data_IF_685555351425
#
_entry.id   IF_685555351425
#
_cell.length_a   1.000
_cell.length_b   1.000
_cell.length_c   1.000
_cell.angle_alpha   90.00
_cell.angle_beta   90.00
_cell.angle_gamma   90.00
#
_symmetry.space_group_name_H-M   'P 1'
#
loop_
_entity.id
_entity.type
_entity.pdbx_description
1 polymer ?
#
# COMPACT_ATOMS: atom_id res chain seq x y z
N UNK A 1 32.76 12.83 -8.81
CA UNK A 1 31.95 11.59 -9.53
C UNK A 1 30.23 11.23 -9.10
N UNK A 2 29.48 12.17 -10.41
CA UNK A 2 28.03 11.74 -10.46
C UNK A 2 27.51 10.36 -11.14
N UNK A 3 26.84 9.00 -10.55
CA UNK A 3 26.50 8.48 -11.76
C UNK A 3 24.79 8.32 -11.20
N UNK A 4 24.16 8.76 -12.38
CA UNK A 4 23.45 8.78 -12.79
C UNK A 4 23.30 6.35 -12.84
N UNK A 5 22.17 5.82 -12.72
CA UNK A 5 20.30 6.50 -13.24
C UNK A 5 20.26 4.93 -13.10
N UNK A 6 18.91 4.98 -12.67
CA UNK A 6 18.01 3.18 -12.56
C UNK A 6 17.90 2.66 -14.05
N UNK A 7 17.40 1.73 -14.13
CA UNK A 7 17.00 0.79 -15.34
C UNK A 7 16.50 -0.46 -14.74
N UNK A 8 15.17 -0.15 -14.27
CA UNK A 8 14.02 -1.01 -13.75
C UNK A 8 13.72 -2.01 -15.80
N UNK A 9 13.44 -3.62 -15.59
CA UNK A 9 13.13 -4.09 -16.57
C UNK A 9 11.64 -4.36 -16.46
N UNK A 10 10.74 -4.06 -17.08
CA UNK A 10 9.44 -4.00 -17.29
C UNK A 10 8.99 -5.21 -17.93
N UNK A 11 8.21 -5.77 -17.65
CA UNK A 11 7.43 -7.36 -17.92
C UNK A 11 6.68 -7.30 -19.08
N UNK A 12 7.18 -7.21 -20.54
CA UNK A 12 6.37 -7.20 -21.39
C UNK A 12 5.45 -9.22 -22.04
N UNK A 13 4.08 -8.83 -21.70
CA UNK A 13 2.90 -9.83 -21.68
C UNK A 13 1.69 -8.70 -22.72
N UNK A 14 2.18 -8.44 -23.72
CA UNK A 14 1.11 -7.82 -24.40
C UNK A 14 -0.14 -8.54 -25.64
N UNK A 15 -0.75 -9.17 -24.47
CA UNK A 15 -2.19 -9.47 -25.55
C UNK A 15 -2.55 -8.86 -26.14
N UNK A 16 -2.70 -9.36 -27.70
CA UNK A 16 -3.69 -8.49 -28.25
C UNK A 16 -5.53 -8.52 -28.37
N UNK A 17 -6.09 -7.75 -27.83
CA UNK A 17 -7.72 -8.15 -27.41
C UNK A 17 -7.85 -6.81 -28.60
N UNK A 18 -8.73 -6.97 -29.75
CA UNK A 18 -9.76 -6.00 -29.98
C UNK A 18 -10.97 -5.29 -29.26
N UNK A 19 -10.70 -4.15 -29.00
CA UNK A 19 -12.01 -3.44 -28.54
C UNK A 19 -12.68 -2.81 -29.44
N UNK A 20 -13.84 -3.89 -29.35
CA UNK A 20 -15.10 -3.35 -29.83
C UNK A 20 -15.81 -2.44 -28.76
N UNK A 21 -15.86 -1.03 -29.12
CA UNK A 21 -16.42 -0.41 -28.42
C UNK A 21 -18.26 -0.53 -28.73
N UNK A 22 -18.97 -1.16 -27.82
CA UNK A 22 -19.97 -1.26 -27.79
C UNK A 22 -20.93 -0.59 -26.41
N UNK A 23 -21.18 0.77 -26.28
CA UNK A 23 -21.63 1.34 -25.15
C UNK A 23 -22.82 0.26 -24.25
N UNK A 24 -22.40 0.12 -23.46
CA UNK A 24 -23.41 -0.23 -22.47
C UNK A 24 -23.14 0.54 -21.02
N UNK A 25 -23.58 1.26 -20.82
CA UNK A 25 -23.83 1.63 -19.28
C UNK A 25 -24.37 1.02 -18.57
N UNK A 26 -24.59 -0.41 -18.51
CA UNK A 26 -25.65 -1.50 -17.80
C UNK A 26 -24.76 -1.95 -16.96
N UNK A 27 -23.74 -2.62 -16.88
CA UNK A 27 -22.99 -3.29 -16.24
C UNK A 27 -22.41 -3.41 -15.09
N UNK A 28 -22.71 -2.01 -14.27
CA UNK A 28 -22.20 -1.94 -13.18
C UNK A 28 -22.91 -1.17 -11.90
N UNK A 29 -23.82 -2.07 -11.91
CA UNK A 29 -24.93 -1.67 -10.94
C UNK A 29 -24.56 -1.28 -9.29
N UNK A 30 -23.72 -0.31 -8.70
CA UNK A 30 -23.65 0.40 -7.47
C UNK A 30 -24.67 -0.63 -6.63
N UNK A 31 -24.09 -0.83 -5.91
CA UNK A 31 -25.05 -1.60 -4.47
C UNK A 31 -25.41 -0.46 -3.77
N UNK A 32 -27.15 -0.56 -3.09
CA UNK A 32 -27.47 0.80 -2.49
C UNK A 32 -26.83 0.22 -0.75
N UNK A 33 -27.14 1.61 -0.14
CA UNK A 33 -26.94 1.70 0.98
C UNK A 33 -27.15 0.25 2.03
N UNK A 34 -28.65 -0.23 2.08
CA UNK A 34 -29.17 -1.50 2.34
C UNK A 34 -28.85 -2.47 2.11
N UNK A 35 -28.39 -2.22 0.62
CA UNK A 35 -27.52 -4.20 0.14
C UNK A 35 -26.70 -4.03 0.75
N UNK A 36 -25.54 -2.76 0.60
CA UNK A 36 -24.59 -3.38 1.59
C UNK A 36 -24.43 -3.57 2.76
N UNK A 37 -25.39 -2.83 3.55
CA UNK A 37 -25.22 -2.87 5.03
C UNK A 37 -25.66 -4.82 5.26
N UNK A 38 -26.25 -5.30 4.55
CA UNK A 38 -26.83 -6.96 4.80
C UNK A 38 -25.29 -7.75 4.31
N UNK A 39 -24.74 -7.28 3.09
CA UNK A 39 -23.66 -7.83 2.61
C UNK A 39 -22.72 -8.14 3.58
N UNK A 40 -22.51 -6.54 4.41
CA UNK A 40 -21.39 -6.89 5.49
C UNK A 40 -21.75 -7.52 6.89
N UNK A 41 -23.13 -7.46 6.81
CA UNK A 41 -23.43 -8.30 7.87
C UNK A 41 -23.35 -10.11 7.95
N UNK A 42 -24.02 -10.40 6.39
CA UNK A 42 -23.75 -11.86 6.33
C UNK A 42 -22.48 -12.22 5.96
N UNK A 43 -21.33 -11.18 5.88
CA UNK A 43 -19.96 -11.43 5.25
C UNK A 43 -19.05 -11.38 7.11
N UNK A 44 -19.60 -10.78 8.16
CA UNK A 44 -19.35 -11.23 9.15
C UNK A 44 -19.34 -12.72 9.86
N UNK A 45 -21.03 -12.93 9.37
CA UNK A 45 -20.91 -14.22 9.38
C UNK A 45 -20.12 -15.62 8.59
N UNK A 46 -20.35 -15.74 7.68
CA UNK A 46 -19.13 -16.16 6.60
C UNK A 46 -18.77 -15.52 5.69
N UNK A 47 -17.28 -15.09 5.37
CA UNK A 47 -16.74 -14.76 4.33
C UNK A 47 -16.55 -15.65 3.48
N UNK A 48 -16.69 -16.64 3.35
CA UNK A 48 -16.61 -17.31 1.53
C UNK A 48 -17.75 -18.33 1.86
N UNK A 49 -18.92 -17.75 1.35
CA UNK A 49 -20.33 -18.52 0.79
C UNK A 49 -20.49 -19.42 -0.01
N UNK A 50 -20.56 -20.70 0.26
CA UNK A 50 -20.92 -21.42 -1.05
C UNK A 50 -22.36 -21.56 -1.93
N UNK A 51 -22.63 -21.55 -2.81
CA UNK A 51 -23.51 -21.30 -3.83
C UNK A 51 -25.33 -21.29 -3.23
N UNK A 52 -25.55 -22.76 -2.10
CA UNK A 52 -26.86 -22.66 -1.82
C UNK A 52 -26.35 -21.03 -0.59
N UNK A 53 -25.68 -21.04 0.36
CA UNK A 53 -25.81 -19.80 1.09
C UNK A 53 -26.15 -18.58 0.55
N UNK A 54 -25.06 -18.61 -0.73
CA UNK A 54 -25.02 -17.18 -1.90
C UNK A 54 -26.91 -17.30 -2.58
N UNK A 55 -27.60 -17.78 -2.65
CA UNK A 55 -29.07 -18.57 -2.75
C UNK A 55 -30.08 -17.88 -1.98
N UNK A 56 -29.96 -18.70 -0.68
CA UNK A 56 -30.36 -17.85 0.67
C UNK A 56 -30.14 -17.31 1.18
N UNK A 57 -28.96 -16.57 0.92
CA UNK A 57 -28.98 -14.83 1.31
C UNK A 57 -29.95 -13.87 0.20
N UNK A 58 -30.46 -14.28 -1.07
CA UNK A 58 -31.13 -13.66 -1.99
C UNK A 58 -32.35 -13.76 -1.40
N UNK A 59 -32.57 -14.90 -0.80
CA UNK A 59 -34.42 -15.25 -0.77
C UNK A 59 -34.70 -14.69 0.63
N UNK A 60 -33.64 -14.75 1.76
CA UNK A 60 -34.31 -14.22 2.45
C UNK A 60 -33.73 -12.58 3.16
N UNK A 61 -33.22 -11.64 1.99
CA UNK A 61 -33.39 -10.32 2.26
C UNK A 61 -34.14 -10.00 1.08
N UNK A 62 -35.50 -9.73 0.75
CA UNK A 62 -35.74 -8.83 -0.57
C UNK A 62 -35.21 -7.71 -0.73
N UNK A 63 -34.05 -7.23 -0.12
CA UNK A 63 -33.46 -5.89 -0.89
C UNK A 63 -32.10 -6.33 -1.19
N UNK A 64 -32.07 -7.60 -1.37
CA UNK A 64 -31.21 -8.37 -2.37
C UNK A 64 -31.59 -8.94 -3.58
N UNK A 65 -32.94 -8.57 -4.06
CA UNK A 65 -34.15 -9.49 -4.53
C UNK A 65 -32.99 -9.20 -6.36
N UNK A 66 -32.72 -8.19 -6.46
CA UNK A 66 -31.80 -7.46 -7.90
C UNK A 66 -30.56 -7.70 -8.19
N UNK A 67 -30.22 -8.37 -6.62
CA UNK A 67 -28.77 -8.83 -7.14
C UNK A 67 -28.50 -10.57 -6.98
N UNK A 68 -27.85 -10.88 -8.13
CA UNK A 68 -27.45 -12.59 -8.48
C UNK A 68 -26.91 -12.92 -7.75
N UNK A 69 -26.57 -14.15 -7.98
CA UNK A 69 -25.63 -14.97 -6.86
C UNK A 69 -23.82 -14.69 -7.54
N UNK A 70 -24.53 -14.55 -8.71
CA UNK A 70 -22.61 -14.15 -9.13
C UNK A 70 -21.95 -12.84 -8.80
N UNK A 71 -22.81 -11.54 -8.58
CA UNK A 71 -22.68 -10.56 -8.07
C UNK A 71 -22.38 -10.67 -6.78
N UNK A 72 -22.88 -11.58 -5.88
CA UNK A 72 -23.00 -11.57 -4.41
C UNK A 72 -21.39 -12.63 -4.64
N UNK A 73 -21.32 -13.22 -5.51
CA UNK A 73 -19.31 -14.06 -5.44
C UNK A 73 -19.12 -13.19 -5.35
N UNK A 74 -18.79 -12.04 -6.69
CA UNK A 74 -17.90 -11.63 -6.93
C UNK A 74 -17.47 -10.04 -6.09
N UNK A 75 -18.82 -9.32 -5.13
CA UNK A 75 -18.94 -9.21 -3.65
C UNK A 75 -18.00 -9.39 -2.72
N UNK A 76 -18.28 -10.47 -2.18
CA UNK A 76 -17.35 -11.33 -1.31
C UNK A 76 -15.74 -11.54 -1.83
N UNK A 77 -15.89 -11.89 -3.15
CA UNK A 77 -14.10 -11.68 -3.34
C UNK A 77 -13.44 -10.41 -3.38
N UNK A 78 -14.18 -9.36 -3.81
CA UNK A 78 -13.73 -7.89 -3.42
C UNK A 78 -13.68 -7.62 -2.50
N UNK A 79 -14.70 -8.08 -1.30
CA UNK A 79 -14.41 -7.36 0.04
C UNK A 79 -13.32 -7.93 0.59
N UNK A 80 -12.89 -9.70 0.31
CA UNK A 80 -11.59 -9.86 0.96
C UNK A 80 -10.69 -9.44 0.70
N UNK A 81 -10.55 -9.14 -0.80
CA UNK A 81 -9.66 -7.91 -1.40
C UNK A 81 -9.29 -6.85 -0.62
N UNK A 82 -9.89 -6.35 -0.69
CA UNK A 82 -10.19 -4.86 0.42
C UNK A 82 -9.69 -5.04 1.52
N UNK A 83 -9.83 -5.77 1.90
CA UNK A 83 -9.79 -6.65 3.33
C UNK A 83 -8.27 -6.56 3.60
N UNK A 84 -7.97 -7.60 2.76
CA UNK A 84 -5.88 -7.82 2.43
C UNK A 84 -5.55 -6.48 1.90
N UNK A 85 -6.06 -5.95 1.62
CA UNK A 85 -5.02 -4.54 0.75
C UNK A 85 -5.36 -3.38 1.90
N UNK A 86 -6.14 -3.45 2.96
CA UNK A 86 -5.99 -2.58 4.00
C UNK A 86 -5.46 -2.59 5.07
N UNK A 87 -4.89 -4.26 5.41
CA UNK A 87 -4.18 -4.60 6.12
C UNK A 87 -2.63 -4.32 6.00
N UNK A 88 -2.16 -4.29 4.61
CA UNK A 88 -1.41 -4.72 4.12
C UNK A 88 -0.83 -3.00 4.02
N UNK A 89 -1.88 -1.91 3.62
CA UNK A 89 -1.59 -0.84 3.85
C UNK A 89 -0.95 -0.23 5.15
N UNK A 90 -1.81 -0.95 6.02
CA UNK A 90 -1.61 -0.36 7.32
C UNK A 90 -0.34 -0.62 7.87
N UNK A 91 0.39 -2.23 7.36
CA UNK A 91 1.71 -2.16 7.79
C UNK A 91 2.72 -1.61 6.71
N UNK A 92 2.08 -1.33 5.80
CA UNK A 92 3.46 -0.67 5.16
C UNK A 92 3.64 1.05 5.61
N UNK A 93 2.34 1.80 5.97
CA UNK A 93 2.46 2.69 6.93
C UNK A 93 3.13 2.74 7.99
N UNK A 94 3.10 1.73 8.83
CA UNK A 94 3.47 1.52 9.98
C UNK A 94 5.46 1.23 9.84
N UNK A 95 6.07 0.64 8.63
CA UNK A 95 7.09 0.11 8.40
C UNK A 95 7.54 1.55 7.68
N UNK A 96 6.89 2.48 7.15
CA UNK A 96 7.32 3.84 6.42
C UNK A 96 7.71 4.60 7.57
N UNK A 97 6.85 4.67 8.79
CA UNK A 97 7.13 6.02 9.90
C UNK A 97 8.12 5.42 10.72
N UNK A 98 8.59 3.74 10.79
CA UNK A 98 9.39 3.40 11.65
C UNK A 98 11.20 4.06 11.01
N UNK A 99 10.72 3.87 9.61
CA UNK A 99 11.64 4.08 8.58
C UNK A 99 12.25 5.59 8.66
N UNK A 100 11.37 6.20 8.42
CA UNK A 100 11.54 8.34 8.67
C UNK A 100 12.34 8.16 10.31
N UNK A 101 11.69 7.54 10.90
CA UNK A 101 11.72 7.83 12.50
C UNK A 101 13.73 7.65 12.40
N UNK A 102 13.92 6.02 12.03
CA UNK A 102 15.32 5.91 11.90
C UNK A 102 16.14 6.73 11.49
N UNK A 103 15.32 7.29 9.70
CA UNK A 103 16.62 7.41 8.73
C UNK A 103 16.59 9.31 10.11
N UNK A 104 15.86 9.87 10.16
CA UNK A 104 15.85 11.37 11.22
C UNK A 104 17.16 11.27 12.03
N UNK A 105 17.08 10.13 13.00
CA UNK A 105 18.39 9.76 13.96
C UNK A 105 19.71 9.46 13.22
N UNK A 106 19.82 8.69 12.06
CA UNK A 106 20.52 8.73 11.38
C UNK A 106 21.45 9.76 10.99
N UNK A 107 20.12 10.71 10.22
CA UNK A 107 20.66 11.91 9.78
C UNK A 107 21.67 13.10 10.80
N UNK A 108 20.65 12.99 11.74
CA UNK A 108 21.52 13.65 13.60
C UNK A 108 22.40 13.46 13.88
N UNK A 109 23.23 11.58 13.57
CA UNK A 109 24.17 11.39 14.03
C UNK A 109 25.13 11.69 12.91
N UNK A 110 25.38 11.65 11.81
CA UNK A 110 25.15 11.86 10.76
C UNK A 110 26.45 13.33 10.93
N UNK A 111 24.94 14.32 11.14
CA UNK A 111 25.78 15.87 11.29
C UNK A 111 26.53 15.89 12.51
N UNK A 112 26.36 14.94 13.63
CA UNK A 112 27.08 15.12 15.36
C UNK A 112 28.75 14.73 14.47
N UNK A 113 28.86 13.44 13.50
CA UNK A 113 29.84 13.41 13.80
C UNK A 113 30.76 14.09 12.33
N UNK A 114 30.05 14.88 11.55
CA UNK A 114 30.62 15.86 10.61
C UNK A 114 31.34 17.01 11.30
N UNK A 115 30.44 17.58 12.37
CA UNK A 115 31.23 18.38 13.67
C UNK A 115 31.72 17.91 14.11
N UNK A 116 32.26 16.85 14.62
CA UNK A 116 33.64 16.04 15.58
C UNK A 116 34.78 16.40 14.52
N UNK A 117 34.27 15.73 13.29
CA UNK A 117 35.72 15.85 12.63
C UNK A 117 36.09 16.86 11.95
N UNK A 118 35.49 17.79 12.08
CA UNK A 118 35.98 19.21 11.53
C UNK A 118 36.37 20.35 12.47
N UNK A 119 35.96 19.83 13.60
CA UNK A 119 36.77 20.22 15.51
C UNK A 119 38.50 19.60 15.39
N UNK A 120 38.12 18.16 15.49
CA UNK A 120 39.39 17.34 15.37
C UNK A 120 40.52 18.02 14.02
N UNK A 121 39.97 17.74 13.10
CA UNK A 121 40.93 18.75 12.00
C UNK A 121 41.32 19.99 12.11
N UNK A 122 40.20 21.15 12.74
CA UNK A 122 40.82 22.25 13.53
C UNK A 122 42.19 22.41 14.21
N UNK A 123 41.46 21.28 15.61
CA UNK A 123 42.56 21.33 16.40
C UNK A 123 43.68 20.87 16.18
N UNK A 124 43.73 19.96 15.39
CA UNK A 124 44.79 19.23 14.54
C UNK A 124 45.83 19.79 13.87
N UNK A 125 45.52 20.68 13.06
CA UNK A 125 46.10 22.12 12.37
C UNK A 125 46.79 23.18 13.41
N UNK A 126 46.14 23.33 14.35
CA UNK A 126 46.68 24.61 15.57
C UNK A 126 47.85 23.75 15.95
N UNK A 127 47.52 22.42 16.39
CA UNK A 127 48.85 21.69 17.03
C UNK A 127 49.60 21.51 16.44
N UNK A 128 49.30 21.41 15.23
CA UNK A 128 50.81 21.13 14.01
C UNK A 128 51.47 22.37 13.64
N UNK A 129 50.82 23.60 14.13
CA UNK A 129 51.06 24.81 13.63
C UNK A 129 52.23 25.35 15.22
N UNK A 130 51.54 25.19 16.13
CA UNK A 130 52.20 25.27 17.69
C UNK A 130 53.63 24.85 17.45
N UNK A 131 53.91 23.40 17.27
CA UNK A 131 54.70 22.76 17.03
C UNK A 131 55.77 23.35 16.08
N UNK A 132 55.46 23.55 15.23
CA UNK A 132 56.39 24.25 14.21
C UNK A 132 57.05 25.76 14.60
N UNK A 133 56.31 26.34 15.77
CA UNK A 133 56.65 27.87 16.04
C UNK A 133 57.66 27.68 17.23
N UNK A 134 57.84 26.50 18.06
CA UNK A 134 58.50 25.87 19.60
C UNK A 134 59.54 25.78 19.00
N UNK A 135 59.67 24.86 17.94
CA UNK A 135 60.94 24.05 17.59
C UNK A 135 61.38 25.38 16.23
#
# INVERSE_FOLDING_TARGET
>A
MAIAGNSGVGSSRGGNSKRRSHGDGGKHARYTAPQIEVLEKCFGECSKPNNYQRQEMIRANPVLGSVDSKQIKIWFQNRRCRDKQRKENTDLQLVNQKLIAENKLLMEENGRLRNQVTELVYENKHLRQHLKNVC
#
